data_IF_430346369537
#
_entry.id   IF_430346369537
#
_cell.length_a   1.000
_cell.length_b   1.000
_cell.length_c   1.000
_cell.angle_alpha   90.00
_cell.angle_beta   90.00
_cell.angle_gamma   90.00
#
_symmetry.space_group_name_H-M   'P 1'
#
loop_
_entity.id
_entity.type
_entity.pdbx_description
1 polymer ?
#
# COMPACT_ATOMS: atom_id res chain seq x y z
N UNK A 1 9.91 -10.89 -6.63
CA UNK A 1 11.03 -10.21 -6.49
C UNK A 1 12.10 -11.11 -6.19
N UNK A 2 12.06 -12.57 -5.99
CA UNK A 2 13.52 -13.08 -6.10
C UNK A 2 14.14 -13.44 -7.07
N UNK A 3 13.53 -13.52 -8.18
CA UNK A 3 13.70 -14.12 -9.58
C UNK A 3 14.45 -13.24 -10.25
N UNK A 4 14.08 -11.39 -10.02
CA UNK A 4 15.18 -10.34 -10.53
C UNK A 4 16.20 -10.58 -9.75
N UNK A 5 16.30 -10.36 -8.61
CA UNK A 5 17.35 -10.39 -7.87
C UNK A 5 18.62 -11.77 -8.46
N UNK A 6 17.85 -12.26 -8.47
CA UNK A 6 18.58 -14.15 -8.79
C UNK A 6 19.19 -13.43 -10.27
N UNK A 7 18.67 -13.01 -10.97
CA UNK A 7 18.86 -12.77 -12.54
C UNK A 7 20.24 -11.62 -12.47
N UNK A 8 20.25 -10.55 -11.12
CA UNK A 8 21.00 -9.92 -11.48
C UNK A 8 22.25 -9.99 -10.80
N UNK A 9 22.22 -11.18 -9.96
CA UNK A 9 23.40 -12.12 -9.62
C UNK A 9 23.96 -12.75 -10.52
N UNK A 10 22.94 -13.43 -11.45
CA UNK A 10 23.42 -13.96 -12.35
C UNK A 10 24.37 -13.48 -13.78
N UNK A 11 23.79 -12.44 -13.72
CA UNK A 11 23.84 -10.95 -15.10
C UNK A 11 25.46 -10.87 -14.48
N UNK A 12 25.78 -10.52 -13.26
CA UNK A 12 27.16 -9.72 -12.93
C UNK A 12 28.24 -10.85 -12.55
N UNK A 13 27.99 -11.83 -12.34
CA UNK A 13 28.80 -13.56 -12.28
C UNK A 13 29.19 -13.43 -13.89
N UNK A 14 27.92 -13.69 -14.75
CA UNK A 14 28.64 -13.62 -16.33
C UNK A 14 29.53 -12.85 -16.70
N UNK A 15 29.35 -11.24 -16.23
CA UNK A 15 30.51 -10.36 -16.77
C UNK A 15 31.61 -10.52 -15.98
N UNK A 16 31.86 -11.01 -14.72
CA UNK A 16 33.19 -11.03 -14.22
C UNK A 16 33.86 -13.03 -14.79
N UNK A 17 33.02 -13.20 -15.39
CA UNK A 17 34.15 -14.28 -15.40
C UNK A 17 34.36 -14.18 -17.08
N UNK A 18 33.93 -13.06 -17.93
CA UNK A 18 34.24 -12.94 -19.26
C UNK A 18 35.64 -11.86 -19.30
N UNK A 19 35.93 -11.22 -17.69
CA UNK A 19 36.87 -10.01 -17.72
C UNK A 19 38.18 -10.25 -17.27
N UNK A 20 38.69 -11.16 -17.02
CA UNK A 20 40.10 -11.82 -16.17
C UNK A 20 40.72 -12.49 -16.89
N UNK A 21 41.71 -11.28 -17.68
CA UNK A 21 43.26 -11.55 -18.22
C UNK A 21 43.78 -10.36 -18.44
N UNK A 22 44.54 -9.99 -17.18
CA UNK A 22 45.28 -8.52 -16.80
C UNK A 22 45.33 -8.01 -15.74
N UNK A 23 46.38 -6.63 -15.52
CA UNK A 23 46.13 -6.20 -14.17
C UNK A 23 44.86 -5.08 -14.46
N UNK A 24 43.66 -5.24 -13.94
CA UNK A 24 42.46 -5.00 -14.39
C UNK A 24 41.97 -4.15 -13.06
N UNK A 25 42.49 -2.83 -12.53
CA UNK A 25 42.40 -2.25 -11.54
C UNK A 25 40.77 -1.66 -11.83
N UNK A 26 40.20 -1.68 -12.95
CA UNK A 26 38.47 -1.56 -13.31
C UNK A 26 37.69 -2.64 -13.16
N UNK A 27 37.96 -3.81 -13.05
CA UNK A 27 37.19 -5.20 -12.95
C UNK A 27 37.39 -5.09 -11.55
N UNK A 28 38.60 -4.83 -10.64
CA UNK A 28 38.06 -4.68 -9.02
C UNK A 28 37.63 -3.88 -8.58
N UNK A 29 38.05 -2.72 -9.67
CA UNK A 29 36.78 -1.19 -8.62
C UNK A 29 35.09 -1.87 -9.36
N UNK A 30 34.57 -2.63 -10.39
CA UNK A 30 33.35 -3.29 -10.80
C UNK A 30 33.46 -3.74 -9.95
N UNK A 31 34.10 -5.01 -9.42
CA UNK A 31 33.86 -6.16 -8.48
C UNK A 31 33.15 -5.36 -6.97
N UNK A 32 33.70 -4.52 -6.62
CA UNK A 32 33.78 -3.98 -4.99
C UNK A 32 32.37 -2.60 -5.05
N UNK A 33 32.20 -2.22 -6.45
CA UNK A 33 30.97 -1.46 -6.67
C UNK A 33 30.15 -2.49 -6.67
N UNK A 34 30.27 -3.59 -7.22
CA UNK A 34 28.62 -4.23 -7.45
C UNK A 34 28.19 -4.99 -6.13
N UNK A 35 29.57 -5.11 -5.38
CA UNK A 35 29.35 -5.15 -3.48
C UNK A 35 29.23 -5.05 -2.94
N UNK A 36 29.04 -3.17 -2.91
CA UNK A 36 28.68 -2.21 -2.34
C UNK A 36 27.10 -2.60 -2.66
N UNK A 37 27.04 -2.44 -4.08
CA UNK A 37 25.57 -1.96 -4.05
C UNK A 37 24.91 -3.02 -4.05
N UNK A 38 24.99 -3.97 -4.44
CA UNK A 38 24.55 -5.60 -3.46
C UNK A 38 24.34 -5.37 -2.09
N UNK A 39 25.39 -5.12 -1.10
CA UNK A 39 25.05 -5.06 0.04
C UNK A 39 24.21 -4.18 0.59
N UNK A 40 23.94 -2.47 -0.08
CA UNK A 40 23.52 -1.70 -0.39
C UNK A 40 22.00 -1.42 -0.12
N UNK A 41 21.86 -2.14 -1.33
CA UNK A 41 20.02 -3.31 -1.42
C UNK A 41 19.68 -4.07 -0.49
N UNK A 42 20.56 -5.13 -0.21
CA UNK A 42 19.79 -6.05 1.11
C UNK A 42 19.52 -5.18 2.34
N UNK A 43 20.76 -4.23 2.81
CA UNK A 43 20.53 -3.73 3.96
C UNK A 43 19.59 -2.58 3.93
N UNK A 44 19.15 -1.89 2.87
CA UNK A 44 18.58 -0.96 2.69
C UNK A 44 16.58 -1.29 2.37
N UNK A 45 16.71 -2.83 2.34
CA UNK A 45 15.69 -2.94 2.01
C UNK A 45 14.10 -2.97 2.98
N UNK A 46 14.53 -3.26 3.99
CA UNK A 46 13.32 -3.57 5.42
C UNK A 46 13.49 -2.01 5.19
N UNK A 47 14.15 -0.86 5.71
CA UNK A 47 13.87 0.37 5.57
C UNK A 47 12.43 1.03 4.18
N UNK A 48 12.93 0.50 3.25
CA UNK A 48 12.05 0.84 2.20
C UNK A 48 10.86 -0.14 2.35
N UNK A 49 10.98 -0.99 2.91
CA UNK A 49 9.42 -1.80 3.04
C UNK A 49 8.94 -0.76 4.22
N UNK A 50 9.30 -0.55 5.17
CA UNK A 50 8.97 0.14 6.55
C UNK A 50 8.15 1.60 5.69
N UNK A 51 9.16 2.29 5.21
CA UNK A 51 8.73 3.37 4.41
C UNK A 51 7.02 3.45 3.77
N UNK A 52 7.24 2.31 2.51
CA UNK A 52 6.43 2.13 2.13
C UNK A 52 5.29 1.61 2.61
N UNK A 53 5.14 0.95 3.63
CA UNK A 53 3.95 0.19 4.77
C UNK A 53 3.75 1.63 5.37
N UNK A 54 4.25 2.41 5.79
CA UNK A 54 3.44 3.68 6.62
C UNK A 54 2.98 4.72 5.51
N UNK A 55 3.32 5.10 4.65
CA UNK A 55 2.35 5.71 3.17
C UNK A 55 1.15 5.21 3.10
N UNK A 56 1.03 3.90 2.54
CA UNK A 56 -0.37 2.98 2.32
C UNK A 56 -1.10 2.71 3.76
N UNK A 57 -0.76 2.42 5.05
CA UNK A 57 -1.46 2.86 6.01
C UNK A 57 -2.13 3.91 6.58
N UNK A 58 -1.40 4.78 6.14
CA UNK A 58 -2.17 6.37 6.67
C UNK A 58 -3.53 6.74 5.67
N UNK A 59 -3.19 6.37 4.68
CA UNK A 59 -4.49 6.63 3.73
C UNK A 59 -5.45 5.26 4.19
N UNK A 60 -5.36 4.54 4.51
CA UNK A 60 -6.54 3.15 4.82
C UNK A 60 -6.66 3.22 6.35
N UNK A 61 -5.78 3.96 7.13
CA UNK A 61 -6.50 4.17 8.92
C UNK A 61 -7.61 5.59 8.55
N UNK A 62 -7.31 6.18 7.67
CA UNK A 62 -8.36 7.46 7.30
C UNK A 62 -9.39 7.23 6.96
N UNK A 63 -9.54 6.18 6.32
CA UNK A 63 -10.77 5.42 5.23
C UNK A 63 -11.82 4.49 6.55
N UNK A 64 -10.96 3.91 7.43
CA UNK A 64 -11.46 3.10 8.44
C UNK A 64 -12.69 3.69 9.32
N UNK A 65 -11.05 4.82 9.79
CA UNK A 65 -12.31 6.16 10.81
C UNK A 65 -13.21 6.80 10.05
N UNK A 66 -13.30 7.54 9.01
CA UNK A 66 -14.44 8.06 8.12
C UNK A 66 -15.57 7.39 8.19
N UNK A 67 -14.85 5.25 8.18
CA UNK A 67 -16.08 4.29 7.49
C UNK A 67 -17.07 4.43 9.00
N UNK A 68 -16.43 4.72 10.22
CA UNK A 68 -16.93 4.60 11.53
C UNK A 68 -17.71 5.27 11.77
N UNK A 69 -17.39 6.25 11.69
CA UNK A 69 -18.58 7.94 12.05
C UNK A 69 -19.46 7.92 10.93
N UNK A 70 -19.72 7.29 10.13
CA UNK A 70 -20.51 6.84 8.93
C UNK A 70 -21.49 6.29 9.03
N UNK A 71 -21.00 5.00 10.00
CA UNK A 71 -21.70 4.39 10.24
C UNK A 71 -22.79 4.11 11.90
N UNK A 72 -22.26 4.97 12.38
CA UNK A 72 -22.67 5.36 13.98
C UNK A 72 -23.63 7.07 13.42
N UNK A 73 -23.33 7.49 12.64
CA UNK A 73 -24.58 8.46 12.00
C UNK A 73 -25.80 7.73 11.40
N UNK A 74 -25.46 6.68 10.34
CA UNK A 74 -26.74 6.08 9.72
C UNK A 74 -27.57 5.39 10.97
N UNK A 75 -27.13 4.81 12.32
CA UNK A 75 -27.43 3.91 13.38
C UNK A 75 -28.13 5.32 14.20
N UNK A 76 -27.47 6.59 14.47
CA UNK A 76 -28.52 7.36 14.92
C UNK A 76 -29.77 7.93 14.57
N UNK A 77 -29.63 7.67 12.82
CA UNK A 77 -30.79 8.79 12.12
C UNK A 77 -31.65 7.12 11.98
N UNK A 78 -31.32 6.28 12.01
CA UNK A 78 -32.49 5.35 12.15
C UNK A 78 -33.00 4.79 13.37
N UNK A 79 -32.77 5.09 14.63
CA UNK A 79 -33.37 5.55 15.93
C UNK A 79 -34.24 6.37 15.87
N UNK A 80 -34.03 7.56 15.35
CA UNK A 80 -34.72 8.61 14.70
C UNK A 80 -35.83 8.35 14.43
N UNK A 81 -35.44 7.66 12.97
CA UNK A 81 -37.00 7.20 12.12
C UNK A 81 -37.48 5.94 12.74
N UNK A 82 -36.99 5.34 14.26
CA UNK A 82 -38.11 4.20 14.39
C UNK A 82 -38.63 4.56 15.50
N UNK A 83 -38.24 6.18 16.50
CA UNK A 83 -39.12 6.30 17.32
C UNK A 83 -39.95 7.61 16.99
N UNK A 84 -39.73 8.19 15.75
CA UNK A 84 -40.70 9.24 15.45
C UNK A 84 -40.61 9.27 13.80
N UNK A 85 -40.94 8.33 12.98
CA UNK A 85 -40.93 8.33 11.51
C UNK A 85 -40.01 8.54 11.02
N UNK A 86 -40.50 8.72 9.45
CA UNK A 86 -39.25 9.57 8.17
C UNK A 86 -39.48 11.29 8.68
N UNK A 87 -40.48 11.54 8.77
CA UNK A 87 -41.12 12.96 8.64
C UNK A 87 -40.13 13.46 9.84
N UNK A 88 -39.27 12.89 10.52
CA UNK A 88 -38.79 14.18 11.70
C UNK A 88 -37.21 13.94 11.30
N UNK A 89 -37.15 13.92 9.68
CA UNK A 89 -35.22 13.84 9.27
C UNK A 89 -35.48 14.86 8.30
N UNK A 90 -34.27 15.80 8.47
CA UNK A 90 -33.83 16.47 8.04
C UNK A 90 -33.24 16.36 6.75
N UNK A 91 -32.80 17.53 5.51
CA UNK A 91 -32.37 17.01 4.45
C UNK A 91 -31.12 16.72 4.45
N UNK A 92 -29.80 16.94 5.48
CA UNK A 92 -28.98 16.22 5.59
C UNK A 92 -29.10 14.65 6.06
N UNK A 93 -29.67 14.61 7.00
CA UNK A 93 -30.22 13.27 7.44
C UNK A 93 -30.22 12.30 6.16
N UNK A 94 -31.56 12.66 5.53
CA UNK A 94 -32.50 12.34 4.49
C UNK A 94 -31.04 11.70 3.42
N UNK A 95 -30.08 12.72 3.23
CA UNK A 95 -28.80 12.63 2.50
C UNK A 95 -28.28 11.81 2.68
N UNK A 96 -27.85 11.63 4.19
CA UNK A 96 -26.77 10.34 4.88
C UNK A 96 -27.46 8.90 4.68
N UNK A 97 -28.79 8.85 4.56
CA UNK A 97 -29.54 8.17 4.84
C UNK A 97 -29.45 7.23 3.06
N UNK A 98 -29.46 7.95 2.19
CA UNK A 98 -29.27 7.54 0.90
C UNK A 98 -28.26 6.88 0.25
N UNK A 99 -27.10 7.68 0.92
CA UNK A 99 -25.85 7.40 0.21
C UNK A 99 -25.62 5.80 0.91
N UNK A 100 -26.09 5.27 2.21
CA UNK A 100 -25.88 4.37 2.70
C UNK A 100 -26.43 3.22 1.93
N UNK A 101 -27.61 3.61 1.51
CA UNK A 101 -28.77 2.74 1.11
C UNK A 101 -28.05 2.50 -0.29
N UNK A 102 -27.47 3.36 -0.85
CA UNK A 102 -27.03 2.93 -2.81
C UNK A 102 -25.63 2.44 -2.34
N UNK A 103 -24.97 3.13 -1.70
CA UNK A 103 -23.50 1.90 -1.29
C UNK A 103 -23.62 0.75 -0.76
N UNK A 104 -25.16 0.45 0.36
CA UNK A 104 -25.35 -1.01 0.64
C UNK A 104 -26.11 -1.85 -0.50
N UNK A 105 -27.13 -1.39 -1.51
CA UNK A 105 -26.92 -1.88 -3.09
C UNK A 105 -26.10 -2.38 -3.67
N UNK A 106 -25.34 -1.34 -3.73
CA UNK A 106 -24.09 -2.01 -4.76
C UNK A 106 -22.73 -2.74 -3.98
N UNK A 107 -23.25 -2.99 -2.93
CA UNK A 107 -22.50 -4.17 -1.73
C UNK A 107 -23.09 -5.60 -2.08
N UNK A 108 -24.51 -5.63 -2.28
CA UNK A 108 -25.18 -6.76 -2.42
C UNK A 108 -25.64 -7.08 -4.25
N UNK A 109 -24.95 -6.18 -4.97
CA UNK A 109 -25.29 -6.63 -6.42
C UNK A 109 -23.98 -7.57 -7.22
N UNK A 110 -22.92 -7.14 -5.76
CA UNK A 110 -21.18 -7.92 -6.07
C UNK A 110 -21.51 -9.33 -5.33
#
# INVERSE_FOLDING_TARGET
>A
VPIRVAAVVVLLFALSAVVGKGDNAGGHAAHFGGMVVGAAYVFTQSYWDQWLYRFNHTRHQRRMVQQVSLKDEVERILEKVHKAGLHSLNGKEKAILRKATEEEQRRNRK
#
